data_IF_036439706700
#
_entry.id   IF_036439706700
#
_cell.length_a   1.000
_cell.length_b   1.000
_cell.length_c   1.000
_cell.angle_alpha   90.00
_cell.angle_beta   90.00
_cell.angle_gamma   90.00
#
_symmetry.space_group_name_H-M   'P 1'
#
loop_
_entity.id
_entity.type
_entity.pdbx_description
1 polymer ?
#
# COMPACT_ATOMS: atom_id res chain seq x y z
N UNK A 1 62.25 14.70 -64.17
CA UNK A 1 61.27 15.17 -62.99
C UNK A 1 60.22 15.05 -62.59
N UNK A 2 60.01 13.51 -61.92
CA UNK A 2 58.69 13.50 -61.78
C UNK A 2 58.35 13.93 -60.39
N UNK A 3 57.50 14.79 -60.16
CA UNK A 3 57.19 15.43 -58.59
C UNK A 3 56.27 14.29 -57.95
N UNK A 4 56.08 13.73 -57.01
CA UNK A 4 55.16 12.75 -56.37
C UNK A 4 54.64 13.67 -55.13
N UNK A 5 53.50 13.89 -55.59
CA UNK A 5 52.53 14.68 -54.74
C UNK A 5 52.26 13.22 -53.58
N UNK A 6 52.45 13.31 -52.02
CA UNK A 6 52.13 12.76 -50.97
C UNK A 6 50.72 13.29 -50.32
N UNK A 7 49.93 12.72 -50.58
CA UNK A 7 48.25 12.99 -50.18
C UNK A 7 48.25 12.62 -48.42
N UNK A 8 48.64 13.78 -47.05
CA UNK A 8 48.27 12.80 -46.47
C UNK A 8 46.75 12.82 -46.02
N UNK A 9 46.24 11.50 -45.58
CA UNK A 9 45.04 11.39 -45.01
C UNK A 9 45.34 10.77 -43.58
N UNK A 10 43.96 12.65 -43.43
CA UNK A 10 43.98 12.57 -41.61
C UNK A 10 42.93 11.91 -41.30
N UNK A 11 42.98 10.82 -40.53
CA UNK A 11 41.80 9.76 -39.94
C UNK A 11 41.51 10.58 -38.74
N UNK A 12 41.08 11.35 -38.64
CA UNK A 12 40.01 11.89 -37.64
C UNK A 12 39.18 10.43 -36.65
N UNK A 13 39.88 9.80 -35.96
CA UNK A 13 39.71 9.02 -34.56
C UNK A 13 38.47 9.53 -33.91
N UNK A 14 37.09 9.66 -34.42
CA UNK A 14 35.71 9.79 -33.28
C UNK A 14 35.80 8.94 -32.33
N UNK A 15 37.00 9.09 -31.31
CA UNK A 15 36.87 8.69 -29.94
C UNK A 15 35.47 8.42 -29.52
N UNK A 16 34.59 7.24 -29.59
CA UNK A 16 33.11 7.07 -29.04
C UNK A 16 33.92 6.96 -27.28
N UNK A 17 33.83 7.81 -26.66
CA UNK A 17 34.10 7.75 -25.28
C UNK A 17 32.67 6.91 -24.24
N UNK A 18 33.21 5.73 -24.41
CA UNK A 18 31.97 5.01 -23.62
C UNK A 18 31.88 5.65 -22.19
N UNK A 19 30.42 6.90 -22.64
CA UNK A 19 30.12 7.27 -20.48
C UNK A 19 30.45 5.67 -19.96
N UNK A 20 30.77 5.33 -18.86
CA UNK A 20 30.97 4.52 -18.33
C UNK A 20 29.34 4.60 -17.62
N UNK A 21 28.28 3.11 -18.21
CA UNK A 21 27.37 3.46 -17.76
C UNK A 21 27.32 3.26 -15.91
N UNK A 22 26.17 4.09 -15.28
CA UNK A 22 26.33 4.06 -13.92
C UNK A 22 25.34 2.81 -13.46
N UNK A 23 26.04 1.49 -12.88
CA UNK A 23 24.84 0.75 -12.54
C UNK A 23 24.02 1.52 -11.03
N UNK A 24 22.86 1.28 -11.26
CA UNK A 24 21.79 1.64 -10.29
C UNK A 24 21.04 0.30 -10.08
N UNK A 25 21.61 0.21 -8.38
CA UNK A 25 20.90 -1.06 -8.12
C UNK A 25 20.31 -0.74 -6.91
N UNK A 26 18.45 -1.32 -7.60
CA UNK A 26 17.31 -1.43 -6.57
C UNK A 26 17.06 -2.35 -5.60
N UNK A 27 16.57 -2.74 -4.42
CA UNK A 27 16.32 -3.57 -3.45
C UNK A 27 14.80 -3.19 -3.35
N UNK A 28 13.82 -3.97 -3.60
CA UNK A 28 12.32 -4.31 -3.93
C UNK A 28 11.89 -6.00 -2.89
N UNK A 29 10.46 -5.57 -2.66
CA UNK A 29 9.81 -7.12 -2.42
C UNK A 29 8.61 -7.19 -2.85
N UNK A 30 8.59 -6.67 -4.22
CA UNK A 30 7.55 -6.66 -5.62
C UNK A 30 7.86 -8.09 -6.11
N UNK A 31 7.04 -9.19 -6.05
CA UNK A 31 7.24 -9.83 -6.12
C UNK A 31 6.81 -10.58 -6.51
N UNK A 32 5.21 -10.33 -6.32
CA UNK A 32 3.81 -10.72 -6.49
C UNK A 32 3.62 -10.44 -8.12
N UNK A 33 3.15 -11.23 -9.11
CA UNK A 33 2.86 -10.97 -10.45
C UNK A 33 2.77 -9.98 -10.86
N UNK A 34 1.87 -8.82 -10.69
CA UNK A 34 1.28 -7.77 -11.19
C UNK A 34 2.36 -6.54 -10.49
N UNK A 35 2.70 -6.89 -9.45
CA UNK A 35 3.63 -5.49 -8.93
C UNK A 35 5.22 -5.78 -9.65
N UNK A 36 5.77 -7.21 -9.77
CA UNK A 36 6.88 -7.44 -10.53
C UNK A 36 6.74 -7.34 -12.37
N UNK A 37 5.58 -7.28 -13.09
CA UNK A 37 5.65 -7.02 -13.98
C UNK A 37 5.55 -5.51 -14.36
N UNK A 38 5.16 -4.81 -13.56
CA UNK A 38 5.04 -3.55 -13.39
C UNK A 38 6.46 -2.61 -13.25
N UNK A 39 7.14 -3.32 -12.16
CA UNK A 39 8.26 -2.93 -12.21
C UNK A 39 8.88 -3.54 -13.46
N UNK A 40 9.32 -4.30 -13.88
CA UNK A 40 9.95 -4.99 -14.98
C UNK A 40 9.99 -4.15 -15.84
N UNK A 41 8.25 -3.32 -16.47
CA UNK A 41 8.28 -2.55 -17.83
C UNK A 41 8.87 -1.18 -16.99
N UNK A 42 8.78 -0.63 -16.06
CA UNK A 42 9.04 0.63 -15.92
C UNK A 42 10.54 0.55 -15.79
N UNK A 43 12.04 -0.51 -15.48
CA UNK A 43 12.75 -0.41 -15.48
C UNK A 43 13.44 -0.24 -16.87
N UNK A 44 12.30 -1.31 -17.58
CA UNK A 44 13.05 -1.58 -18.92
C UNK A 44 12.94 -0.25 -19.52
N UNK A 45 11.38 0.32 -19.83
CA UNK A 45 11.40 1.91 -20.21
C UNK A 45 12.56 3.02 -19.81
N UNK A 46 12.61 2.40 -18.59
CA UNK A 46 13.82 3.79 -18.11
C UNK A 46 15.32 3.47 -18.53
N UNK A 47 15.68 2.53 -18.93
CA UNK A 47 16.74 2.01 -19.46
C UNK A 47 16.94 2.16 -20.82
N UNK A 48 15.88 2.03 -21.61
CA UNK A 48 15.35 2.39 -23.10
C UNK A 48 16.02 3.73 -23.19
N UNK A 49 15.32 4.94 -22.37
CA UNK A 49 15.33 6.22 -22.13
C UNK A 49 16.19 6.70 -22.17
N UNK A 50 17.44 5.76 -21.01
CA UNK A 50 18.53 6.00 -20.40
C UNK A 50 19.63 5.09 -20.74
N UNK A 51 20.38 5.16 -21.75
CA UNK A 51 21.25 4.13 -22.33
C UNK A 51 22.33 4.04 -21.68
N UNK A 52 22.58 4.75 -20.98
CA UNK A 52 24.10 5.33 -20.22
C UNK A 52 23.90 5.06 -18.50
N UNK A 53 22.64 3.92 -18.20
CA UNK A 53 22.21 3.23 -17.08
C UNK A 53 22.05 2.14 -16.86
N UNK A 54 23.12 1.19 -16.60
CA UNK A 54 22.54 -0.42 -15.92
C UNK A 54 21.52 -0.49 -14.83
N UNK A 55 20.43 -0.89 -14.78
CA UNK A 55 20.04 -1.44 -13.00
C UNK A 55 20.01 -2.98 -12.77
N UNK A 56 20.54 -3.05 -11.71
CA UNK A 56 20.29 -4.18 -11.22
C UNK A 56 19.15 -4.51 -9.75
N UNK A 57 18.54 -5.15 -9.88
CA UNK A 57 17.57 -5.84 -8.92
C UNK A 57 17.44 -6.77 -8.36
N UNK A 58 17.56 -6.37 -6.52
CA UNK A 58 17.44 -7.36 -6.52
C UNK A 58 16.29 -7.68 -5.44
N UNK A 59 15.57 -8.82 -5.90
CA UNK A 59 14.08 -9.25 -5.15
C UNK A 59 14.01 -9.67 -3.93
N UNK A 60 13.49 -9.44 -2.76
CA UNK A 60 13.08 -10.20 -2.08
C UNK A 60 11.42 -10.33 -0.99
N UNK A 61 11.56 -11.46 -0.59
CA UNK A 61 10.22 -12.13 -0.29
C UNK A 61 9.83 -10.68 0.22
N UNK A 62 8.54 -10.93 0.20
CA UNK A 62 7.48 -9.46 1.26
C UNK A 62 8.01 -8.99 2.75
N UNK A 63 7.73 -10.67 3.40
CA UNK A 63 8.14 -10.28 4.82
C UNK A 63 9.27 -10.29 5.16
N UNK A 64 9.90 -10.97 4.75
CA UNK A 64 11.60 -11.01 4.41
C UNK A 64 12.31 -9.53 4.42
N UNK A 65 11.79 -8.85 3.23
CA UNK A 65 12.46 -7.56 3.26
C UNK A 65 12.18 -6.73 4.24
N UNK A 66 10.87 -6.85 4.67
CA UNK A 66 10.59 -5.97 6.03
C UNK A 66 11.13 -6.22 7.38
N UNK A 67 11.58 -7.29 7.21
CA UNK A 67 12.24 -7.97 8.28
C UNK A 67 13.93 -6.88 8.32
N UNK A 68 13.88 -6.95 7.53
CA UNK A 68 15.92 -6.71 6.41
C UNK A 68 15.82 -5.50 6.05
N UNK A 69 15.32 -4.54 5.89
CA UNK A 69 15.20 -3.00 5.40
C UNK A 69 15.93 -2.56 6.30
N UNK A 70 16.18 -2.29 7.48
CA UNK A 70 17.24 -1.56 8.38
C UNK A 70 18.44 -2.38 8.59
N UNK A 71 18.82 -3.42 8.28
CA UNK A 71 20.23 -4.04 7.73
C UNK A 71 20.90 -3.61 6.96
N UNK A 72 20.17 -3.91 5.50
CA UNK A 72 20.92 -3.81 4.21
C UNK A 72 20.72 -2.21 4.05
N UNK A 73 20.11 -0.99 4.45
CA UNK A 73 20.09 0.44 4.51
C UNK A 73 21.36 0.64 5.43
N UNK A 74 21.95 -0.47 6.37
CA UNK A 74 22.80 0.49 7.34
C UNK A 74 24.15 -0.38 6.98
N UNK A 75 24.33 -1.64 6.03
CA UNK A 75 25.27 -2.37 6.04
C UNK A 75 25.82 -2.19 4.16
N UNK A 76 25.06 -2.72 3.55
CA UNK A 76 25.16 -2.47 2.52
C UNK A 76 23.68 -1.49 1.36
N UNK A 77 24.10 -0.63 1.55
CA UNK A 77 22.77 0.28 0.76
C UNK A 77 22.96 0.33 -0.36
N UNK A 78 21.11 -0.05 -0.99
CA UNK A 78 20.76 0.26 -2.34
C UNK A 78 20.97 1.81 -2.75
N UNK A 79 20.94 1.95 -3.89
CA UNK A 79 20.51 3.32 -4.99
C UNK A 79 18.91 3.66 -4.27
N UNK A 80 18.14 2.74 -4.91
CA UNK A 80 16.67 3.09 -4.82
C UNK A 80 16.12 1.52 -3.43
N UNK A 81 15.04 2.04 -3.27
CA UNK A 81 14.39 1.16 -2.02
C UNK A 81 12.77 1.53 -2.77
N UNK A 82 11.97 0.38 -2.28
CA UNK A 82 10.31 0.70 -2.64
C UNK A 82 9.75 0.73 -0.74
N UNK A 83 9.22 1.34 -0.15
CA UNK A 83 8.60 1.06 1.14
C UNK A 83 7.37 2.09 1.30
N UNK A 84 6.96 2.66 2.43
CA UNK A 84 5.51 2.84 2.90
C UNK A 84 6.05 3.96 2.96
N UNK A 85 4.76 5.67 2.71
CA UNK A 85 4.52 6.39 3.41
C UNK A 85 4.73 6.24 5.04
N UNK A 86 4.33 7.68 5.43
CA UNK A 86 3.89 8.09 6.91
C UNK A 86 4.36 7.95 7.84
N UNK A 87 4.21 7.33 9.07
CA UNK A 87 5.06 7.42 10.06
C UNK A 87 5.67 5.38 9.88
N UNK A 88 5.73 4.76 8.72
CA UNK A 88 6.12 3.86 8.41
C UNK A 88 7.69 3.99 7.92
N UNK A 89 7.62 4.96 7.15
CA UNK A 89 9.13 5.61 6.91
C UNK A 89 10.16 6.32 8.28
N UNK A 90 8.94 7.10 8.70
CA UNK A 90 9.63 8.20 9.79
C UNK A 90 11.21 7.50 10.56
N UNK A 91 10.67 5.82 11.16
CA UNK A 91 12.16 5.68 11.56
C UNK A 91 13.56 5.76 11.04
N UNK A 92 13.49 5.93 9.65
CA UNK A 92 14.13 4.93 9.16
C UNK A 92 15.29 6.64 8.26
N UNK A 93 14.20 7.71 8.02
CA UNK A 93 14.28 9.04 8.42
C UNK A 93 14.92 9.63 9.49
N UNK A 94 14.73 9.61 10.72
CA UNK A 94 15.38 9.62 11.95
C UNK A 94 16.88 9.06 12.21
N UNK A 95 16.54 7.94 11.62
CA UNK A 95 18.12 7.01 11.97
C UNK A 95 19.20 7.75 10.50
N UNK A 96 18.44 8.78 9.53
CA UNK A 96 19.66 9.44 8.64
C UNK A 96 19.54 8.09 7.67
N UNK A 97 18.80 7.34 7.31
CA UNK A 97 19.28 6.53 6.42
C UNK A 97 18.28 6.78 5.21
N UNK A 98 17.35 7.91 5.09
CA UNK A 98 16.73 8.09 3.68
C UNK A 98 17.39 9.41 3.40
N UNK A 99 17.44 9.20 2.09
CA UNK A 99 18.03 10.18 1.33
C UNK A 99 16.94 11.45 1.35
N UNK A 100 17.18 13.02 1.53
CA UNK A 100 16.30 13.64 1.45
C UNK A 100 16.23 14.32 -0.20
N UNK A 101 14.94 14.18 -0.93
CA UNK A 101 14.65 14.54 -2.29
C UNK A 101 13.76 15.72 -2.77
N UNK A 102 13.92 16.53 -1.43
CA UNK A 102 13.35 17.48 -1.45
C UNK A 102 13.61 18.46 -2.78
N UNK A 103 14.17 18.81 -3.37
CA UNK A 103 14.57 19.42 -4.60
C UNK A 103 14.05 18.76 -6.02
N UNK A 104 13.85 17.72 -5.69
CA UNK A 104 13.42 16.98 -7.24
C UNK A 104 11.47 17.74 -7.13
N UNK A 105 10.84 17.63 -5.64
CA UNK A 105 9.34 18.07 -5.56
C UNK A 105 9.32 19.66 -5.54
N UNK A 106 10.35 20.25 -5.89
CA UNK A 106 10.58 21.63 -5.60
C UNK A 106 11.01 22.58 -7.43
N UNK A 107 11.58 21.41 -8.09
CA UNK A 107 12.45 22.24 -8.51
C UNK A 107 11.41 21.60 -10.28
N UNK A 108 11.07 22.71 -10.41
CA UNK A 108 9.74 22.51 -11.38
C UNK A 108 10.12 22.41 -12.98
N UNK A 109 11.55 22.37 -13.32
CA UNK A 109 12.19 21.74 -14.25
C UNK A 109 12.67 20.38 -14.87
N UNK A 110 11.72 19.93 -13.74
CA UNK A 110 12.43 18.02 -14.34
C UNK A 110 11.24 17.29 -14.59
N UNK A 111 9.71 18.08 -14.23
CA UNK A 111 9.02 16.91 -14.83
C UNK A 111 7.96 17.94 -15.65
N UNK A 112 7.21 17.49 -16.86
CA UNK A 112 6.74 18.67 -17.22
C UNK A 112 5.23 18.76 -16.36
N UNK A 113 5.65 19.85 -16.04
CA UNK A 113 4.29 20.35 -15.28
C UNK A 113 5.29 19.66 -13.55
N UNK A 114 5.27 21.00 -12.39
CA UNK A 114 5.30 20.60 -11.29
C UNK A 114 5.06 18.99 -10.78
N UNK A 115 6.35 18.06 -10.14
CA UNK A 115 5.62 17.10 -9.42
C UNK A 115 4.86 17.19 -8.02
N UNK A 116 5.23 18.59 -6.98
CA UNK A 116 3.98 18.85 -6.00
C UNK A 116 2.98 19.09 -7.00
N UNK A 117 2.42 19.60 -8.05
CA UNK A 117 1.06 20.17 -8.86
C UNK A 117 0.77 18.93 -8.80
N UNK A 118 1.23 17.98 -9.74
CA UNK A 118 0.74 17.10 -10.50
C UNK A 118 0.33 15.75 -9.01
N UNK A 119 1.24 15.44 -7.64
CA UNK A 119 1.08 14.60 -6.90
C UNK A 119 0.75 15.70 -5.66
N UNK A 120 -0.44 16.81 -5.58
CA UNK A 120 0.09 17.50 -4.19
C UNK A 120 -0.96 16.71 -3.27
N UNK A 121 -2.02 15.95 -3.48
CA UNK A 121 -2.47 15.01 -2.19
C UNK A 121 -1.93 13.97 -1.41
N UNK A 122 -0.86 13.25 -2.36
CA UNK A 122 0.00 12.46 -2.25
C UNK A 122 1.68 13.12 -1.21
N UNK A 123 1.58 14.20 -1.12
CA UNK A 123 3.01 15.20 -0.27
C UNK A 123 2.87 15.25 0.77
N UNK A 124 1.87 15.20 1.63
CA UNK A 124 1.10 15.02 2.85
C UNK A 124 1.97 14.14 3.52
N UNK A 125 1.97 12.82 3.33
CA UNK A 125 2.51 11.51 3.78
C UNK A 125 3.90 11.53 3.11
N UNK A 126 4.23 11.82 2.45
CA UNK A 126 5.78 12.18 2.16
C UNK A 126 6.46 13.37 2.90
N UNK A 127 5.66 14.31 3.61
CA UNK A 127 6.31 14.85 3.95
C UNK A 127 7.04 15.06 5.68
N UNK A 128 8.25 14.89 6.06
CA UNK A 128 8.66 14.87 7.55
C UNK A 128 9.50 16.07 7.66
N UNK A 129 9.49 16.87 8.78
CA UNK A 129 10.18 17.63 9.34
C UNK A 129 9.87 18.70 8.08
N UNK A 130 9.23 19.26 7.27
CA UNK A 130 9.03 20.19 6.45
C UNK A 130 9.85 19.69 5.20
N UNK A 131 10.40 18.33 4.82
CA UNK A 131 10.94 17.55 3.86
C UNK A 131 10.55 16.83 3.31
N UNK A 132 10.44 15.72 1.97
CA UNK A 132 10.21 15.18 1.11
C UNK A 132 11.29 13.94 1.20
N UNK A 133 10.97 12.79 0.89
CA UNK A 133 11.76 11.46 1.48
C UNK A 133 11.60 10.55 0.05
N UNK A 134 10.96 10.70 -0.51
CA UNK A 134 10.53 9.84 -1.52
C UNK A 134 9.68 10.29 -2.26
N UNK A 135 9.18 9.55 -3.57
CA UNK A 135 8.16 9.64 -4.25
C UNK A 135 7.39 8.45 -4.34
N UNK A 136 6.05 8.40 -4.39
CA UNK A 136 4.80 7.58 -4.51
C UNK A 136 4.53 7.24 -5.80
N UNK A 137 4.65 6.22 -5.88
CA UNK A 137 3.68 5.17 -7.70
C UNK A 137 2.30 4.99 -7.47
N UNK A 138 2.20 4.44 -6.52
CA UNK A 138 0.64 4.36 -6.35
C UNK A 138 0.34 4.45 -5.34
N UNK A 139 -1.34 4.15 -5.37
CA UNK A 139 -2.10 4.51 -4.04
C UNK A 139 -3.57 3.61 -4.33
N UNK A 140 -3.79 2.76 -3.66
CA UNK A 140 -5.48 1.81 -3.60
C UNK A 140 -6.70 2.30 -2.48
N UNK A 141 -7.42 1.83 -2.79
CA UNK A 141 -8.75 2.01 -2.31
C UNK A 141 -8.50 0.56 -1.32
N UNK A 142 -9.24 0.72 -0.27
CA UNK A 142 -9.72 -0.33 0.47
C UNK A 142 -11.24 -0.56 0.56
N UNK A 143 -11.90 -1.99 1.14
CA UNK A 143 -13.13 -2.35 0.79
C UNK A 143 -13.81 -3.55 1.01
N UNK A 144 -14.85 -4.02 0.87
CA UNK A 144 -15.29 -5.35 0.68
C UNK A 144 -15.44 -6.17 -0.74
N UNK A 145 -14.57 -6.73 -1.23
CA UNK A 145 -14.84 -7.71 -1.99
C UNK A 145 -15.33 -9.35 -1.77
N UNK A 146 -15.93 -9.54 -2.70
CA UNK A 146 -17.43 -10.18 -2.21
C UNK A 146 -17.53 -11.03 -3.50
N UNK A 147 -18.18 -11.87 -3.33
CA UNK A 147 -18.65 -13.68 -4.64
C UNK A 147 -19.77 -13.08 -5.09
N UNK A 148 -20.44 -12.94 -6.27
CA UNK A 148 -21.83 -11.96 -6.57
C UNK A 148 -22.50 -13.03 -6.42
N UNK A 149 -21.88 -13.99 -7.18
CA UNK A 149 -23.03 -15.45 -7.63
C UNK A 149 -22.90 -16.09 -5.97
N UNK A 150 -22.18 -16.30 -4.85
CA UNK A 150 -22.89 -16.82 -3.71
C UNK A 150 -23.93 -15.68 -3.04
N UNK A 151 -23.32 -14.62 -3.31
CA UNK A 151 -24.50 -13.45 -2.88
C UNK A 151 -26.36 -13.41 -3.42
N UNK A 152 -26.20 -13.81 -4.91
CA UNK A 152 -27.02 -13.90 -5.21
C UNK A 152 -27.92 -15.37 -5.15
N UNK A 153 -27.06 -16.59 -5.12
CA UNK A 153 -27.41 -17.82 -4.54
C UNK A 153 -28.37 -17.94 -3.01
N UNK A 154 -27.90 -16.71 -2.12
CA UNK A 154 -28.46 -16.84 -0.97
C UNK A 154 -29.37 -15.87 -0.85
N UNK A 155 -29.58 -15.02 -1.66
CA UNK A 155 -30.93 -13.84 -1.76
C UNK A 155 -30.26 -12.48 -1.04
N UNK A 156 -28.89 -12.36 -0.72
CA UNK A 156 -28.22 -11.56 -0.19
C UNK A 156 -28.05 -10.07 -1.27
N UNK A 157 -28.54 -8.89 -0.90
CA UNK A 157 -28.01 -8.15 -1.71
C UNK A 157 -26.65 -7.23 -0.79
N UNK A 158 -26.28 -6.44 -1.86
CA UNK A 158 -25.12 -5.64 -1.51
C UNK A 158 -25.23 -4.51 -0.43
N UNK A 159 -24.62 -5.09 0.90
CA UNK A 159 -24.82 -4.32 2.01
C UNK A 159 -24.88 -2.49 1.64
N UNK A 160 -25.21 -1.91 2.65
CA UNK A 160 -25.08 -0.16 2.45
C UNK A 160 -25.03 0.23 3.81
N UNK A 161 -25.65 -0.81 4.91
CA UNK A 161 -25.28 -0.63 6.56
C UNK A 161 -24.60 -1.65 7.39
N UNK A 162 -25.17 -1.43 8.33
CA UNK A 162 -23.78 -2.45 9.01
C UNK A 162 -24.67 -3.54 9.55
N UNK A 163 -26.00 -3.30 10.11
CA UNK A 163 -26.77 -3.82 10.17
C UNK A 163 -27.53 -4.82 8.98
N UNK A 164 -27.38 -4.43 7.55
CA UNK A 164 -27.24 -5.25 6.40
C UNK A 164 -26.35 -6.12 6.53
N UNK A 165 -24.92 -5.99 6.87
CA UNK A 165 -23.76 -6.61 6.61
C UNK A 165 -23.83 -7.94 7.79
N UNK A 166 -23.91 -7.43 8.83
CA UNK A 166 -24.21 -8.28 9.68
C UNK A 166 -25.32 -9.19 9.44
N UNK A 167 -25.81 -9.21 8.72
CA UNK A 167 -27.16 -9.85 8.47
C UNK A 167 -26.82 -10.76 7.40
N UNK A 168 -25.86 -10.02 6.09
CA UNK A 168 -25.60 -10.95 5.27
C UNK A 168 -24.67 -12.33 5.79
N UNK A 169 -23.76 -11.81 7.03
CA UNK A 169 -22.47 -12.83 7.60
C UNK A 169 -23.52 -13.58 8.20
N UNK A 170 -24.40 -13.65 8.97
CA UNK A 170 -25.62 -14.24 9.26
C UNK A 170 -25.93 -15.40 8.58
N UNK A 171 -26.54 -14.85 7.17
CA UNK A 171 -27.45 -15.66 6.39
C UNK A 171 -26.10 -17.03 5.69
N UNK A 172 -24.90 -16.13 5.27
CA UNK A 172 -24.03 -16.55 4.59
C UNK A 172 -23.43 -17.95 5.97
N UNK A 173 -23.49 -17.94 7.01
CA UNK A 173 -22.86 -18.73 8.31
C UNK A 173 -24.01 -19.94 8.23
N UNK A 174 -25.29 -19.75 8.40
CA UNK A 174 -25.76 -20.41 7.79
C UNK A 174 -26.60 -21.58 6.71
N UNK A 175 -25.86 -20.60 5.43
CA UNK A 175 -25.59 -21.43 4.51
C UNK A 175 -24.37 -22.41 4.55
N UNK A 176 -23.43 -22.46 5.78
CA UNK A 176 -22.50 -23.11 5.54
C UNK A 176 -21.06 -22.54 4.82
N UNK A 177 -21.48 -21.24 4.65
CA UNK A 177 -20.34 -20.61 3.79
C UNK A 177 -19.77 -19.35 4.95
N UNK A 178 -18.51 -19.49 5.20
CA UNK A 178 -17.48 -18.38 5.94
C UNK A 178 -17.59 -17.20 5.47
N UNK A 179 -18.63 -16.59 6.10
CA UNK A 179 -18.97 -15.05 5.39
C UNK A 179 -17.73 -14.19 5.06
N UNK A 180 -16.51 -14.35 6.01
CA UNK A 180 -15.30 -13.24 5.80
C UNK A 180 -14.18 -14.04 5.63
N UNK A 181 -12.89 -14.20 4.59
CA UNK A 181 -11.74 -14.63 4.49
C UNK A 181 -11.47 -14.10 5.21
N UNK A 182 -9.71 -13.82 6.05
CA UNK A 182 -8.36 -13.46 6.59
C UNK A 182 -7.45 -13.92 6.74
N UNK A 183 -6.72 -13.92 6.45
CA UNK A 183 -5.48 -14.59 6.64
C UNK A 183 -4.48 -13.49 7.35
N UNK A 184 -4.64 -13.69 8.58
CA UNK A 184 -3.44 -12.61 9.60
C UNK A 184 -1.76 -13.02 10.54
N UNK A 185 -1.49 -14.18 9.91
CA UNK A 185 -0.27 -14.85 9.59
C UNK A 185 0.93 -13.13 10.36
N UNK A 186 0.61 -12.46 9.17
CA UNK A 186 1.50 -11.70 9.15
C UNK A 186 0.67 -10.36 9.51
N UNK A 187 -0.33 -10.19 10.87
CA UNK A 187 -0.73 -9.50 11.21
C UNK A 187 -1.52 -8.09 10.71
N UNK A 188 -1.12 -7.63 9.67
CA UNK A 188 -1.64 -6.25 9.21
C UNK A 188 -2.81 -6.22 8.52
N UNK A 189 -3.44 -7.42 8.37
CA UNK A 189 -4.68 -7.56 7.49
C UNK A 189 -5.81 -7.05 8.71
N UNK A 190 -5.48 -7.60 10.02
CA UNK A 190 -6.60 -7.91 10.71
C UNK A 190 -6.65 -5.84 11.33
N UNK A 191 -5.93 -5.19 11.06
CA UNK A 191 -5.60 -3.80 10.80
C UNK A 191 -6.67 -2.73 10.02
N UNK A 192 -6.59 -3.79 8.78
CA UNK A 192 -7.62 -2.85 8.09
C UNK A 192 -9.35 -2.80 8.06
N UNK A 193 -9.37 -4.26 8.95
CA UNK A 193 -10.88 -4.07 9.74
C UNK A 193 -11.11 -3.76 11.16
N UNK A 194 -10.19 -2.89 11.98
CA UNK A 194 -9.94 -2.17 12.80
C UNK A 194 -10.40 -1.16 12.06
N UNK A 195 -9.10 -0.75 11.30
CA UNK A 195 -9.56 0.80 10.89
C UNK A 195 -10.60 1.80 10.08
N UNK A 196 -11.52 0.64 9.42
CA UNK A 196 -12.90 0.63 9.25
C UNK A 196 -13.90 0.54 10.75
N UNK A 197 -13.50 -0.32 11.11
CA UNK A 197 -14.94 -0.41 12.75
C UNK A 197 -14.39 1.13 12.88
N UNK A 198 -13.16 1.68 13.41
CA UNK A 198 -13.10 2.47 14.22
C UNK A 198 -13.42 3.95 13.31
N UNK A 199 -13.23 4.22 11.79
CA UNK A 199 -13.34 5.09 11.55
C UNK A 199 -14.83 5.29 10.82
N UNK A 200 -15.78 4.20 10.91
CA UNK A 200 -16.93 4.10 10.85
C UNK A 200 -18.26 4.41 12.13
N UNK A 201 -17.69 4.05 12.99
CA UNK A 201 -17.76 4.06 14.14
C UNK A 201 -17.72 5.50 14.88
N UNK A 202 -16.60 6.15 14.95
CA UNK A 202 -16.04 7.30 15.83
C UNK A 202 -15.80 8.31 14.91
N UNK A 203 -15.39 7.91 13.30
CA UNK A 203 -15.19 8.86 12.28
C UNK A 203 -13.04 9.41 12.66
N UNK A 204 -13.34 9.73 11.31
CA UNK A 204 -11.79 10.57 11.32
C UNK A 204 -11.10 10.93 12.11
N UNK A 205 -11.38 12.33 12.65
CA UNK A 205 -10.65 12.85 13.39
C UNK A 205 -10.34 11.91 15.03
N UNK A 206 -11.01 11.18 15.49
CA UNK A 206 -11.04 10.39 16.18
C UNK A 206 -10.59 9.46 16.13
N UNK A 207 -10.61 8.39 15.08
CA UNK A 207 -9.44 7.88 14.48
C UNK A 207 -7.40 8.16 13.91
N UNK A 208 -7.56 9.43 13.46
CA UNK A 208 -6.17 9.94 13.54
C UNK A 208 -5.97 10.72 14.81
N UNK A 209 -6.58 10.74 16.24
CA UNK A 209 -6.24 11.16 17.26
C UNK A 209 -5.60 9.52 18.43
N UNK A 210 -6.12 8.85 17.40
CA UNK A 210 -5.97 7.74 18.13
C UNK A 210 -4.92 6.76 18.08
N UNK A 211 -4.68 7.34 16.42
CA UNK A 211 -2.98 6.62 15.71
C UNK A 211 -2.09 7.45 16.26
N UNK A 212 -2.07 8.95 16.37
CA UNK A 212 -1.47 10.02 17.35
C UNK A 212 -1.32 9.64 18.51
N UNK A 213 -1.31 8.86 19.85
CA UNK A 213 -1.37 8.67 20.81
C UNK A 213 -2.49 9.65 21.58
N UNK A 214 -3.17 10.44 21.03
CA UNK A 214 -3.63 11.76 22.07
C UNK A 214 -4.71 11.05 22.46
N UNK A 215 -4.98 10.07 22.62
CA UNK A 215 -6.26 9.64 23.19
C UNK A 215 -6.17 8.15 24.03
N UNK A 216 -6.53 7.77 24.86
CA UNK A 216 -5.84 6.04 25.23
C UNK A 216 -6.68 5.06 24.51
N UNK A 217 -5.88 4.16 24.66
CA UNK A 217 -6.68 2.84 24.15
C UNK A 217 -7.63 2.32 25.43
N UNK A 218 -8.05 2.78 26.27
CA UNK A 218 -9.00 2.32 26.76
C UNK A 218 -9.98 3.09 27.27
N UNK A 219 -10.07 4.45 26.01
CA UNK A 219 -11.50 5.17 25.72
C UNK A 219 -12.32 4.95 25.81
N UNK A 220 -13.63 4.83 26.08
CA UNK A 220 -15.26 4.06 25.71
C UNK A 220 -15.52 3.98 23.99
N UNK A 221 -14.70 4.92 23.38
CA UNK A 221 -15.26 4.90 22.03
C UNK A 221 -14.36 3.91 21.46
N UNK A 222 -12.62 3.71 21.72
CA UNK A 222 -12.51 2.55 21.61
C UNK A 222 -12.69 1.52 21.59
N UNK A 223 -14.24 1.14 23.05
CA UNK A 223 -14.67 0.15 23.51
C UNK A 223 -15.05 -0.28 22.73
N UNK A 224 -16.17 0.59 22.35
CA UNK A 224 -17.15 1.05 20.71
C UNK A 224 -17.11 0.15 19.62
N UNK A 225 -15.70 1.00 19.38
CA UNK A 225 -15.28 0.04 18.41
C UNK A 225 -15.47 -1.67 17.94
N UNK A 226 -14.81 -2.22 19.29
CA UNK A 226 -14.44 -3.60 20.02
C UNK A 226 -15.96 -3.86 19.90
N UNK A 227 -17.13 -3.40 20.38
CA UNK A 227 -18.16 -3.51 20.64
C UNK A 227 -18.55 -4.25 19.02
N UNK A 228 -18.61 -2.83 18.12
CA UNK A 228 -18.67 -3.76 16.68
C UNK A 228 -17.79 -4.89 16.13
N UNK A 229 -17.04 -4.88 16.44
CA UNK A 229 -16.08 -6.01 16.32
C UNK A 229 -16.43 -7.38 16.90
N UNK A 230 -16.85 -7.32 17.91
CA UNK A 230 -17.66 -8.52 19.16
C UNK A 230 -18.81 -8.80 18.20
N UNK A 231 -19.81 -8.47 17.81
CA UNK A 231 -20.79 -8.67 16.34
C UNK A 231 -20.25 -9.32 14.93
N UNK A 232 -19.10 -9.19 14.75
CA UNK A 232 -18.31 -10.35 14.09
C UNK A 232 -17.54 -11.70 14.26
N UNK A 233 -17.26 -11.41 15.22
CA UNK A 233 -15.55 -12.10 16.16
C UNK A 233 -16.46 -13.20 16.84
N UNK A 234 -17.51 -13.05 17.64
CA UNK A 234 -17.90 -13.72 18.66
C UNK A 234 -19.07 -14.61 17.54
N UNK A 235 -19.95 -14.89 16.65
CA UNK A 235 -20.46 -15.28 16.22
C UNK A 235 -19.52 -16.56 14.97
N UNK A 236 -18.06 -16.26 15.24
CA UNK A 236 -17.32 -16.75 14.26
C UNK A 236 -17.70 -16.80 12.92
N UNK A 237 -18.04 -15.35 12.41
CA UNK A 237 -18.16 -14.87 10.87
C UNK A 237 -16.49 -15.03 9.77
N UNK A 238 -15.37 -14.93 10.95
CA UNK A 238 -14.15 -15.33 10.15
C UNK A 238 -13.98 -16.34 9.96
N UNK A 239 -12.75 -16.31 8.98
CA UNK A 239 -12.32 -17.58 8.76
C UNK A 239 -11.29 -18.50 9.71
N UNK A 240 -12.20 -19.47 9.97
CA UNK A 240 -11.53 -20.72 11.21
C UNK A 240 -9.71 -20.68 10.79
N UNK A 241 -9.33 -20.56 11.87
CA UNK A 241 -7.45 -20.52 11.99
C UNK A 241 -6.94 -19.53 10.96
N UNK A 242 -7.75 -18.06 10.73
CA UNK A 242 -7.00 -17.22 10.10
C UNK A 242 -5.04 -17.01 10.50
N UNK A 243 -4.91 -16.98 12.03
CA UNK A 243 -3.71 -16.36 12.08
C UNK A 243 -2.46 -17.45 11.53
N UNK A 244 -3.15 -18.38 10.79
CA UNK A 244 -2.20 -19.66 10.02
C UNK A 244 -1.74 -19.31 8.50
N UNK A 245 -2.52 -18.51 8.18
CA UNK A 245 -2.42 -17.90 6.69
C UNK A 245 -1.96 -16.90 6.57
N UNK A 246 -1.05 -16.74 5.22
CA UNK A 246 -0.97 -15.47 4.98
C UNK A 246 -2.22 -14.91 3.81
N UNK A 247 -2.22 -13.13 3.52
CA UNK A 247 -3.46 -13.10 2.72
C UNK A 247 -3.50 -13.54 1.88
N UNK A 248 -2.08 -14.04 0.82
CA UNK A 248 -3.00 -14.64 -0.62
C UNK A 248 -3.44 -16.22 -0.27
N UNK A 249 -2.78 -17.00 0.56
CA UNK A 249 -3.65 -18.15 0.86
C UNK A 249 -5.02 -17.77 1.42
N UNK A 250 -4.86 -17.37 2.21
CA UNK A 250 -6.59 -16.46 2.42
C UNK A 250 -7.99 -16.08 1.23
N UNK A 251 -7.06 -16.23 0.34
CA UNK A 251 -7.73 -15.85 -0.83
C UNK A 251 -8.42 -17.31 -1.52
N UNK A 252 -7.91 -18.38 -1.25
CA UNK A 252 -8.55 -19.55 -1.75
C UNK A 252 -9.52 -19.85 -1.50
N UNK A 253 -9.85 -20.05 -0.02
CA UNK A 253 -11.76 -20.11 0.40
C UNK A 253 -12.97 -19.71 -0.61
N UNK A 254 -12.07 -18.46 -0.95
CA UNK A 254 -12.98 -17.51 -1.98
C UNK A 254 -13.10 -17.83 -3.43
N UNK A 255 -12.16 -18.38 -3.53
CA UNK A 255 -11.59 -18.84 -5.15
C UNK A 255 -12.51 -20.20 -5.22
N UNK A 256 -12.35 -21.02 -4.03
CA UNK A 256 -13.44 -22.49 -4.19
C UNK A 256 -14.78 -22.31 -3.43
N UNK A 257 -14.74 -21.12 -3.61
CA UNK A 257 -16.55 -20.91 -3.04
C UNK A 257 -16.75 -20.96 -1.19
N UNK A 258 -16.24 -21.58 -0.85
CA UNK A 258 -16.11 -21.64 0.54
C UNK A 258 -16.67 -20.37 1.31
N UNK A 259 -15.74 -19.28 1.25
CA UNK A 259 -16.18 -17.52 1.90
C UNK A 259 -16.30 -17.21 0.43
N UNK A 260 -17.33 -15.86 1.39
CA UNK A 260 -17.82 -15.04 0.28
C UNK A 260 -17.56 -13.22 0.24
N UNK A 261 -16.64 -13.06 1.18
CA UNK A 261 -15.92 -11.55 1.75
C UNK A 261 -14.49 -11.71 1.94
N UNK A 262 -13.99 -10.67 1.30
CA UNK A 262 -12.58 -9.82 2.24
C UNK A 262 -12.66 -8.78 2.18
N UNK A 263 -12.35 -8.60 3.70
CA UNK A 263 -11.78 -6.74 3.64
C UNK A 263 -10.19 -6.17 3.26
N UNK A 264 -9.92 -6.04 2.23
CA UNK A 264 -8.92 -5.95 1.73
C UNK A 264 -8.84 -4.98 0.96
N UNK A 265 -7.20 -4.56 0.82
CA UNK A 265 -6.71 -3.16 -0.77
C UNK A 265 -6.82 -3.94 -2.25
N UNK A 266 -7.27 -3.08 -2.70
CA UNK A 266 -7.29 -3.50 -4.00
C UNK A 266 -6.63 -3.94 -5.03
N UNK A 267 -5.12 -3.97 -4.58
CA UNK A 267 -4.05 -5.30 -5.02
C UNK A 267 -4.23 -6.67 -4.81
N UNK A 268 -5.25 -7.07 -4.06
CA UNK A 268 -5.89 -8.28 -4.10
C UNK A 268 -6.34 -8.62 -5.38
N UNK A 269 -7.46 -7.81 -6.21
CA UNK A 269 -8.04 -8.25 -7.25
C UNK A 269 -7.11 -9.19 -8.26
N UNK A 270 -5.74 -8.85 -8.28
CA UNK A 270 -5.37 -9.24 -9.54
C UNK A 270 -4.97 -10.86 -9.11
N UNK A 271 -4.82 -10.85 -7.58
CA UNK A 271 -4.52 -12.53 -7.01
C UNK A 271 -6.02 -13.31 -7.18
N UNK A 272 -7.11 -12.61 -6.96
CA UNK A 272 -8.20 -13.10 -7.21
C UNK A 272 -8.55 -13.38 -8.36
N UNK A 273 -8.08 -12.47 -9.67
CA UNK A 273 -8.44 -12.97 -10.78
C UNK A 273 -6.94 -13.80 -11.44
N UNK A 274 -6.07 -13.80 -10.81
CA UNK A 274 -5.06 -15.43 -10.50
C UNK A 274 -5.52 -16.46 -10.38
N UNK A 275 -6.56 -16.52 -9.38
CA UNK A 275 -7.32 -17.69 -8.94
C UNK A 275 -8.56 -18.57 -9.71
N UNK A 276 -9.00 -17.51 -10.89
CA UNK A 276 -10.03 -17.86 -11.41
C UNK A 276 -10.85 -17.07 -11.13
N UNK A 277 -11.25 -16.07 -10.44
CA UNK A 277 -12.11 -15.14 -10.38
C UNK A 277 -12.22 -14.03 -11.30
N UNK A 278 -13.52 -13.71 -11.79
CA UNK A 278 -13.49 -12.62 -12.93
C UNK A 278 -14.11 -11.46 -12.54
N UNK A 279 -14.73 -10.55 -13.29
CA UNK A 279 -15.78 -9.11 -12.99
C UNK A 279 -16.83 -9.74 -12.77
N UNK A 280 -17.18 -10.83 -13.32
CA UNK A 280 -19.11 -11.84 -13.24
C UNK A 280 -19.18 -12.00 -12.13
N UNK A 281 -17.86 -12.52 -11.45
CA UNK A 281 -18.54 -13.07 -10.00
C UNK A 281 -17.97 -12.61 -8.66
N UNK A 282 -17.08 -11.76 -9.19
CA UNK A 282 -15.87 -10.62 -7.90
C UNK A 282 -16.46 -9.69 -8.20
N UNK A 283 -17.02 -8.90 -7.20
CA UNK A 283 -17.86 -7.36 -6.91
C UNK A 283 -16.83 -7.15 -5.87
N UNK A 284 -17.01 -5.61 -5.48
CA UNK A 284 -16.51 -4.35 -4.65
C UNK A 284 -17.52 -3.59 -3.99
N UNK A 285 -17.44 -3.45 -2.81
CA UNK A 285 -18.73 -2.03 -2.14
C UNK A 285 -17.49 -1.73 -0.83
N UNK A 286 -17.97 -0.01 -0.74
CA UNK A 286 -17.48 0.14 0.41
C UNK A 286 -17.92 -0.68 1.63
N UNK A 287 -16.75 -0.13 2.27
CA UNK A 287 -17.26 -0.65 4.04
C UNK A 287 -18.62 0.17 4.53
N UNK A 288 -19.31 -0.52 4.82
CA UNK A 288 -20.64 -0.11 5.23
C UNK A 288 -20.53 0.80 6.76
N UNK A 289 -21.36 2.10 6.19
CA UNK A 289 -21.96 2.91 7.45
C UNK A 289 -21.75 2.13 8.57
N UNK A 290 -22.11 2.38 9.91
CA UNK A 290 -22.00 1.97 11.38
C UNK A 290 -22.93 2.80 11.98
N UNK A 291 -22.57 4.07 11.79
CA UNK A 291 -22.52 5.02 13.28
C UNK A 291 -23.52 6.34 11.78
N UNK A 292 -25.07 6.35 12.22
CA UNK A 292 -25.60 7.60 11.05
C UNK A 292 -24.99 8.68 11.30
N UNK A 293 -24.63 9.34 10.68
CA UNK A 293 -23.77 10.64 10.52
C UNK A 293 -22.66 10.86 10.88
N UNK A 294 -21.50 10.08 10.78
CA UNK A 294 -20.38 9.95 10.70
C UNK A 294 -19.87 9.76 9.49
N UNK A 295 -19.23 11.32 9.18
CA UNK A 295 -18.47 11.03 7.63
C UNK A 295 -18.04 10.21 7.04
N UNK A 296 -17.93 9.48 6.07
CA UNK A 296 -17.17 8.18 5.41
C UNK A 296 -16.26 8.72 5.15
N UNK A 297 -14.82 8.23 6.42
CA UNK A 297 -13.56 8.19 5.84
C UNK A 297 -13.10 6.69 5.08
N UNK A 298 -12.26 6.93 4.28
CA UNK A 298 -11.67 5.84 3.86
C UNK A 298 -9.85 5.64 3.73
N UNK A 299 -10.12 4.37 3.76
CA UNK A 299 -8.16 3.79 4.17
C UNK A 299 -8.05 3.85 2.34
N UNK A 300 -6.65 4.65 1.88
CA UNK A 300 -5.96 4.91 0.88
C UNK A 300 -4.58 4.70 1.06
N UNK A 301 -3.98 3.83 1.04
CA UNK A 301 -2.56 3.27 1.10
C UNK A 301 -1.62 3.92 0.03
N UNK A 302 -0.68 4.42 0.56
CA UNK A 302 0.25 5.01 -0.65
C UNK A 302 1.69 4.19 -0.96
N UNK A 303 2.08 3.66 -1.59
CA UNK A 303 3.32 3.17 -1.98
C UNK A 303 4.56 4.08 -2.25
N UNK A 304 5.82 3.38 -2.16
CA UNK A 304 6.27 4.82 -2.22
C UNK A 304 8.08 4.04 -2.54
N UNK A 305 8.74 4.97 -3.50
CA UNK A 305 9.94 4.58 -3.71
C UNK A 305 10.73 5.74 -3.12
N UNK A 306 12.75 5.53 -2.41
CA UNK A 306 13.06 6.29 -1.84
C UNK A 306 14.36 6.11 -2.33
N UNK A 307 15.32 6.49 -1.83
CA UNK A 307 16.71 6.77 -2.39
C UNK A 307 17.63 6.38 -0.65
N UNK A 308 18.05 5.12 -0.53
CA UNK A 308 18.98 5.43 0.38
C UNK A 308 19.87 6.54 0.74
N UNK A 309 20.52 7.08 2.04
CA UNK A 309 21.03 7.43 2.09
C UNK A 309 22.95 7.59 1.97
N UNK A 310 23.40 6.40 1.98
CA UNK A 310 24.25 5.48 1.70
C UNK A 310 24.44 5.02 0.30
N UNK A 311 23.54 5.78 -0.73
CA UNK A 311 23.39 5.15 -2.32
C UNK A 311 24.89 5.58 -2.70
N UNK A 312 25.15 5.23 -3.65
CA UNK A 312 26.64 4.81 -4.64
C UNK A 312 25.93 6.09 -5.68
N UNK A 313 25.01 6.24 -6.49
CA UNK A 313 24.25 6.34 -7.72
C UNK A 313 23.10 7.19 -7.06
N UNK A 314 23.38 8.44 -6.27
CA UNK A 314 22.17 9.17 -6.21
C UNK A 314 21.75 9.96 -7.52
N UNK A 315 22.41 10.34 -8.55
CA UNK A 315 22.55 10.88 -9.61
C UNK A 315 21.35 10.33 -10.00
N UNK A 316 21.52 8.83 -10.72
CA UNK A 316 20.62 8.18 -11.87
C UNK A 316 19.57 7.76 -10.71
N UNK A 317 19.55 7.41 -9.63
CA UNK A 317 18.43 7.28 -8.34
C UNK A 317 17.23 8.46 -8.28
N UNK A 318 17.68 9.90 -8.23
CA UNK A 318 17.12 11.14 -8.39
C UNK A 318 16.56 10.65 -10.09
N UNK A 319 16.70 10.85 -11.32
CA UNK A 319 16.73 10.53 -12.94
C UNK A 319 15.16 9.20 -12.75
N UNK A 320 15.65 8.11 -12.14
CA UNK A 320 14.59 7.20 -11.89
C UNK A 320 13.30 8.13 -10.81
N UNK A 321 13.31 7.92 -10.04
CA UNK A 321 12.84 8.77 -9.33
C UNK A 321 11.48 9.91 -9.84
N UNK A 322 12.25 10.75 -10.58
CA UNK A 322 11.29 12.19 -11.74
C UNK A 322 10.65 10.89 -12.92
N UNK A 323 11.07 9.96 -13.40
CA UNK A 323 10.93 8.87 -14.51
C UNK A 323 9.37 8.76 -13.88
N UNK A 324 9.58 7.95 -12.56
CA UNK A 324 8.53 7.08 -12.16
C UNK A 324 7.45 8.13 -11.38
N UNK A 325 8.11 9.42 -11.22
CA UNK A 325 6.80 10.57 -11.10
C UNK A 325 6.13 11.31 -12.11
N UNK A 326 6.47 10.51 -13.71
CA UNK A 326 5.65 11.11 -14.78
C UNK A 326 4.15 10.51 -15.23
N UNK A 327 3.21 11.38 -15.50
CA UNK A 327 2.03 10.84 -15.35
C UNK A 327 1.67 9.69 -16.13
N UNK A 328 2.62 9.47 -17.49
CA UNK A 328 2.31 8.50 -18.65
C UNK A 328 3.53 7.27 -18.13
N UNK A 329 4.57 7.23 -17.39
CA UNK A 329 4.55 5.52 -16.46
C UNK A 329 3.60 5.91 -15.24
N UNK A 330 3.27 6.60 -14.66
CA UNK A 330 2.41 5.75 -13.97
C UNK A 330 1.00 5.18 -14.02
N UNK A 331 0.68 5.81 -15.32
CA UNK A 331 -0.81 5.95 -16.23
C UNK A 331 -0.57 4.26 -16.13
N UNK A 332 0.74 3.84 -17.58
CA UNK A 332 1.09 1.94 -17.64
C UNK A 332 1.36 1.28 -16.60
N UNK A 333 1.81 1.94 -15.70
CA UNK A 333 2.34 1.03 -14.22
C UNK A 333 1.46 0.84 -13.12
N UNK A 334 0.39 2.06 -13.20
CA UNK A 334 -0.58 1.53 -12.27
C UNK A 334 -2.25 0.10 -13.31
N UNK A 335 -1.70 0.67 -14.70
CA UNK A 335 -2.74 0.12 -15.69
C UNK A 335 -2.27 -1.45 -15.40
N UNK A 336 -1.05 -1.87 -14.90
CA UNK A 336 -0.44 -3.21 -14.80
C UNK A 336 -0.58 -3.82 -13.62
N UNK A 337 -0.25 -2.91 -12.71
CA UNK A 337 -0.78 -2.97 -11.18
C UNK A 337 -2.23 -3.35 -10.86
N UNK A 338 -3.00 -3.12 -11.86
CA UNK A 338 -4.54 -2.68 -11.24
C UNK A 338 -5.28 -2.03 -9.89
N UNK A 339 -4.09 -1.06 -9.95
CA UNK A 339 -4.05 0.36 -8.98
C UNK A 339 -4.34 1.83 -9.82
N UNK A 340 -4.51 2.54 -8.28
CA UNK A 340 -4.55 3.91 -8.78
C UNK A 340 -3.05 5.28 -9.39
N UNK A 341 -3.22 5.63 -10.05
CA UNK A 341 -1.80 6.37 -10.24
C UNK A 341 -1.69 7.90 -9.17
N UNK A 342 -0.84 7.89 -8.72
CA UNK A 342 -0.97 8.94 -7.87
C UNK A 342 -0.57 10.43 -8.66
N UNK A 343 -0.15 10.60 -9.83
CA UNK A 343 -0.08 11.79 -10.76
C UNK A 343 -1.39 11.67 -11.01
N UNK A 344 -1.83 12.68 -10.94
CA UNK A 344 -3.68 13.62 -11.49
C UNK A 344 -3.61 14.04 -13.08
N UNK A 345 -2.19 13.84 -13.72
CA UNK A 345 -2.37 13.49 -15.24
C UNK A 345 -2.38 12.49 -15.63
N UNK A 346 -2.25 11.17 -15.11
CA UNK A 346 -2.32 10.02 -15.45
C UNK A 346 -4.24 9.67 -15.70
N UNK A 347 -3.88 8.42 -16.94
CA UNK A 347 -5.29 8.13 -16.37
C UNK A 347 -5.49 7.40 -16.22
N UNK A 348 -7.00 6.63 -15.59
CA UNK A 348 -7.44 5.15 -14.46
C UNK A 348 -7.40 4.46 -15.91
N UNK A 349 -7.08 3.11 -15.76
CA UNK A 349 -7.74 2.11 -16.80
C UNK A 349 -9.45 2.00 -16.46
N UNK A 350 -10.11 1.78 -17.76
CA UNK A 350 -11.65 1.06 -17.67
C UNK A 350 -11.91 -0.24 -16.74
N UNK A 351 -11.50 -0.19 -15.78
CA UNK A 351 -11.84 -1.75 -14.87
C UNK A 351 -12.99 -1.09 -13.59
N UNK A 352 -13.83 -2.22 -13.42
CA UNK A 352 -15.35 -1.68 -12.63
C UNK A 352 -14.71 -1.62 -11.02
N UNK A 353 -13.23 -2.07 -10.95
CA UNK A 353 -12.59 -2.05 -9.53
C UNK A 353 -11.90 -0.76 -9.42
N UNK A 354 -10.99 -0.11 -10.27
CA UNK A 354 -10.52 1.01 -10.39
C UNK A 354 -11.50 2.20 -10.44
N UNK A 355 -12.91 1.75 -11.06
CA UNK A 355 -13.75 3.27 -10.92
C UNK A 355 -14.60 3.16 -9.95
N UNK A 356 -14.90 2.09 -9.62
CA UNK A 356 -15.35 2.26 -7.90
C UNK A 356 -14.75 2.87 -6.74
N UNK A 357 -13.65 1.96 -6.90
CA UNK A 357 -12.13 2.79 -6.48
C UNK A 357 -11.88 4.13 -6.35
N UNK A 358 -11.66 4.47 -7.16
CA UNK A 358 -11.89 6.30 -7.49
C UNK A 358 -13.02 7.02 -6.98
N UNK A 359 -14.20 6.63 -7.42
CA UNK A 359 -15.53 7.08 -6.93
C UNK A 359 -15.43 7.26 -5.92
N UNK A 360 -15.19 6.07 -4.82
CA UNK A 360 -15.54 6.32 -3.64
C UNK A 360 -14.04 7.07 -3.38
N UNK A 361 -13.03 6.79 -3.71
CA UNK A 361 -11.75 7.60 -2.95
C UNK A 361 -11.94 9.90 -3.01
N UNK A 362 -12.60 9.72 -3.95
CA UNK A 362 -12.99 10.73 -5.03
C UNK A 362 -14.13 11.77 -3.81
N UNK A 363 -15.35 10.91 -3.40
CA UNK A 363 -16.26 10.96 -2.74
C UNK A 363 -16.09 11.40 -0.74
N UNK A 364 -14.82 10.52 -0.46
CA UNK A 364 -14.57 10.25 0.56
C UNK A 364 -14.32 11.68 1.62
N UNK A 365 -14.58 11.83 2.87
CA UNK A 365 -15.05 12.80 3.47
C UNK A 365 -13.29 12.96 3.98
N UNK A 366 -12.39 12.09 4.36
CA UNK A 366 -10.83 12.12 4.20
C UNK A 366 -10.18 10.44 3.98
N UNK A 367 -9.05 10.79 3.73
CA UNK A 367 -8.24 9.54 3.40
C UNK A 367 -7.27 9.31 4.81
N UNK A 368 -7.21 8.21 5.55
CA UNK A 368 -6.25 7.44 6.72
C UNK A 368 -5.40 6.84 5.64
N UNK A 369 -4.24 6.66 5.78
CA UNK A 369 -3.34 5.90 5.15
C UNK A 369 -3.40 4.44 5.69
N UNK A 370 -3.50 3.73 6.69
CA UNK A 370 -3.45 2.24 7.34
C UNK A 370 -2.94 2.40 8.78
N UNK A 371 -3.22 2.12 10.07
CA UNK A 371 -3.03 2.09 10.57
C UNK A 371 -1.51 1.87 11.36
N UNK A 372 -0.59 0.81 10.66
CA UNK A 372 0.41 0.72 10.87
C UNK A 372 1.74 1.72 9.92
N UNK A 373 0.88 2.87 8.71
CA UNK A 373 1.47 4.53 8.69
C UNK A 373 1.52 5.42 9.13
N UNK A 374 -0.01 5.02 9.62
CA UNK A 374 -0.26 6.34 10.71
C UNK A 374 -0.38 6.43 12.34
N UNK A 375 0.42 5.38 12.80
CA UNK A 375 1.20 5.10 14.17
C UNK A 375 2.34 5.22 14.16
N UNK A 376 2.87 5.06 14.73
CA UNK A 376 4.50 4.72 15.39
C UNK A 376 4.42 3.78 15.32
N UNK A 377 5.57 2.94 14.84
CA UNK A 377 6.12 1.38 14.00
C UNK A 377 5.85 0.47 15.48
N UNK A 378 6.50 1.06 17.05
CA UNK A 378 5.89 0.10 18.13
C UNK A 378 5.00 -0.07 18.30
N UNK A 379 4.05 0.98 18.44
CA UNK A 379 2.47 1.08 18.60
C UNK A 379 2.05 0.45 17.49
N UNK A 380 1.80 0.47 16.23
CA UNK A 380 1.36 -0.50 15.18
C UNK A 380 1.44 -1.98 15.30
N UNK A 381 3.07 -2.50 15.65
CA UNK A 381 3.03 -3.54 15.70
C UNK A 381 2.69 -4.31 16.99
N UNK A 382 2.57 -3.44 18.67
CA UNK A 382 1.64 -3.80 19.42
C UNK A 382 0.60 -4.19 19.12
N UNK A 383 -0.27 -2.94 18.27
CA UNK A 383 -2.03 -2.84 18.35
C UNK A 383 -1.93 -4.21 17.32
N UNK A 384 -1.75 -4.18 16.06
CA UNK A 384 -2.22 -5.28 15.28
C UNK A 384 -1.69 -6.71 15.99
N UNK A 385 -0.58 -6.87 16.84
CA UNK A 385 -0.64 -8.22 17.88
C UNK A 385 -1.97 -7.96 19.10
N UNK A 386 -2.33 -6.92 19.34
CA UNK A 386 -3.21 -6.92 20.03
C UNK A 386 -4.72 -7.61 19.01
N UNK A 387 -4.76 -7.09 17.40
CA UNK A 387 -6.25 -7.38 16.53
C UNK A 387 -6.11 -8.80 16.79
N UNK A 388 -5.10 -9.42 16.20
CA UNK A 388 -5.23 -10.95 15.90
C UNK A 388 -5.74 -11.82 17.08
N UNK A 389 -4.79 -11.38 18.57
CA UNK A 389 -5.13 -11.80 19.41
C UNK A 389 -6.49 -11.77 19.93
N UNK A 390 -7.32 -10.37 19.56
CA UNK A 390 -8.68 -9.95 19.88
C UNK A 390 -8.96 -11.06 19.11
N UNK A 391 -9.28 -10.95 17.56
CA UNK A 391 -9.92 -12.17 17.03
C UNK A 391 -9.80 -13.66 17.09
N UNK A 392 -8.67 -14.33 17.00
CA UNK A 392 -8.50 -15.40 17.60
C UNK A 392 -9.73 -16.00 19.38
N UNK A 393 -9.26 -15.06 20.35
CA UNK A 393 -9.99 -14.34 21.51
C UNK A 393 -10.50 -13.56 21.64
N UNK A 394 -11.65 -13.35 21.43
CA UNK A 394 -12.34 -11.69 22.03
C UNK A 394 -12.48 -11.39 23.70
N UNK A 395 -12.56 -12.73 24.39
CA UNK A 395 -12.95 -12.65 26.12
C UNK A 395 -11.77 -11.95 26.42
N UNK A 396 -10.28 -11.64 25.85
CA UNK A 396 -9.33 -11.13 25.66
C UNK A 396 -8.94 -9.75 25.82
N UNK A 397 -10.41 -9.06 25.24
CA UNK A 397 -10.27 -7.69 25.35
C UNK A 397 -9.90 -6.53 25.83
N UNK A 398 -10.28 -6.58 27.13
CA UNK A 398 -9.99 -5.93 28.15
C UNK A 398 -8.33 -5.76 28.58
N UNK A 399 -7.55 -7.19 28.68
CA UNK A 399 -6.34 -6.86 28.74
C UNK A 399 -5.81 -6.56 27.48
N UNK A 400 -6.34 -6.40 26.67
CA UNK A 400 -5.08 -6.14 25.20
C UNK A 400 -5.42 -4.41 25.57
N UNK A 401 -6.37 -3.73 25.51
CA UNK A 401 -6.59 -2.28 25.78
C UNK A 401 -5.95 -1.89 26.64
N UNK A 402 -5.60 -2.29 27.40
CA UNK A 402 -4.86 -2.23 28.54
C UNK A 402 -3.31 -2.54 28.60
N UNK A 403 -2.88 -3.02 27.60
CA UNK A 403 -1.92 -3.53 27.40
C UNK A 403 -1.32 -2.79 26.12
N UNK A 404 -2.06 -2.55 25.14
CA UNK A 404 -2.18 -1.21 24.26
C UNK A 404 -1.39 0.35 25.15
N UNK A 405 -2.24 0.89 25.68
CA UNK A 405 -2.39 1.79 26.45
C UNK A 405 -1.32 1.83 27.65
N UNK A 406 -0.28 0.73 27.73
CA UNK A 406 0.80 0.91 28.41
C UNK A 406 2.12 0.71 27.37
N UNK A 407 1.60 0.65 26.23
CA UNK A 407 2.20 0.91 24.89
C UNK A 407 2.41 2.29 24.41
N UNK A 408 0.95 2.96 24.25
CA UNK A 408 0.64 4.36 23.99
C UNK A 408 1.68 4.72 24.91
N UNK A 409 1.57 5.15 26.18
CA UNK A 409 2.11 5.77 27.33
C UNK A 409 3.99 5.81 26.97
N UNK A 410 4.27 5.00 26.72
CA UNK A 410 5.80 4.66 26.78
C UNK A 410 6.41 4.78 25.22
N UNK A 411 5.33 5.19 24.22
CA UNK A 411 5.77 5.54 22.68
C UNK A 411 5.45 6.87 22.36
N UNK A 412 4.45 7.45 22.83
CA UNK A 412 4.30 9.05 22.58
C UNK A 412 4.63 9.76 23.71
N UNK A 413 6.04 9.52 24.48
CA UNK A 413 6.13 10.46 25.16
C UNK A 413 7.06 12.16 24.97
#
# INVERSE_FOLDING_TARGET
>A
MRKILATIIVLASFGYSSAFAGTLVINTDLTDPAPKAAFDWAFNKFQEENPDVTIEVNNFDHEGYKQSIRNFLTTNPPDLFNWYAGNRMLPFVRAGLVEDVTDIWSDSGWVDGNLTEGMSHAKMPMTIGGKQWGVPYTYYQWGVYYRKDIFEANGISVPTSWDEFVAACATLKAAGITPITIGSKYLWTTAGVFDYLNLRTNGYEFHMALTKGEIPWTDPKVNATFDKWDELAKPGYFLENHASFAWQEAITPMVNGEAAMYVMGNFSVAVFKDGGLTNDNLGFFQFPEITPGVPMAEEAPTDTMHIASGAKNKKDAKRFLIFLARADVQEEMNKILGQLPVNSGSKVDADPFLEAGLDMLNNAYAMAQFFDRDAPAEMASEGMKGFQEYMVNPDRRTKILERLEKVRQRVYK
#
